data_IF_363829708679
#
_entry.id   IF_363829708679
#
_cell.length_a   1.000
_cell.length_b   1.000
_cell.length_c   1.000
_cell.angle_alpha   90.00
_cell.angle_beta   90.00
_cell.angle_gamma   90.00
#
_symmetry.space_group_name_H-M   'P 1'
#
loop_
_entity.id
_entity.type
_entity.pdbx_description
1 polymer ?
#
# COMPACT_ATOMS: atom_id res chain seq x y z
N UNK A 1 -20.60 -12.73 6.75
CA UNK A 1 -19.16 -12.79 6.19
C UNK A 1 -18.54 -11.60 6.35
N UNK A 2 -17.30 -11.54 7.33
CA UNK A 2 -16.68 -10.53 7.15
C UNK A 2 -15.68 -10.50 6.18
N UNK A 3 -15.81 -10.34 5.05
CA UNK A 3 -14.74 -10.12 4.29
C UNK A 3 -13.45 -9.74 4.53
N UNK A 4 -12.75 -10.04 5.49
CA UNK A 4 -11.28 -10.39 6.05
C UNK A 4 -10.33 -9.35 4.97
N UNK A 5 -10.21 -8.26 4.87
CA UNK A 5 -9.37 -7.31 4.10
C UNK A 5 -7.92 -7.85 4.56
N UNK A 6 -7.93 -9.15 3.54
CA UNK A 6 -6.99 -9.66 3.31
C UNK A 6 -6.59 -9.53 1.59
N UNK A 7 -6.51 -7.98 1.35
CA UNK A 7 -5.96 -7.34 0.57
C UNK A 7 -4.51 -7.84 -0.14
N UNK A 8 -4.48 -8.55 -1.19
CA UNK A 8 -3.57 -9.56 -1.40
C UNK A 8 -2.12 -8.32 -1.66
N UNK A 9 -1.06 -8.31 -1.11
CA UNK A 9 -0.25 -7.81 -0.57
C UNK A 9 0.89 -7.69 -1.94
N UNK A 10 0.46 -8.00 -3.19
CA UNK A 10 1.78 -8.43 -4.14
C UNK A 10 3.30 -7.69 -4.35
N UNK A 11 4.10 -7.87 -4.97
CA UNK A 11 5.32 -7.12 -4.69
C UNK A 11 5.49 -7.70 -6.73
N UNK A 12 6.40 -6.34 -7.00
CA UNK A 12 6.60 -6.39 -8.22
C UNK A 12 7.04 -7.68 -8.98
N UNK A 13 6.63 -8.16 -9.99
CA UNK A 13 6.86 -9.56 -10.38
C UNK A 13 6.40 -10.00 -11.30
N UNK A 14 6.47 -11.08 -11.74
CA UNK A 14 5.80 -11.97 -12.81
C UNK A 14 5.45 -13.42 -11.76
N UNK A 15 3.75 -13.04 -12.08
CA UNK A 15 2.57 -13.82 -11.13
C UNK A 15 2.55 -15.05 -12.33
N UNK A 16 1.63 -16.73 -11.54
CA UNK A 16 1.20 -17.02 -12.41
C UNK A 16 -0.39 -16.91 -11.76
N UNK A 17 -1.63 -16.65 -12.47
CA UNK A 17 -2.82 -17.40 -11.75
C UNK A 17 -3.22 -18.49 -12.42
N UNK A 18 -3.27 -19.12 -11.46
CA UNK A 18 -4.10 -20.80 -11.29
C UNK A 18 -6.09 -21.01 -11.76
N UNK A 19 -6.36 -21.19 -12.37
CA UNK A 19 -8.11 -20.94 -12.90
C UNK A 19 -8.05 -22.09 -12.59
N UNK A 20 -8.88 -22.66 -11.08
CA UNK A 20 -9.52 -24.18 -11.45
C UNK A 20 -10.72 -24.13 -10.71
N UNK A 21 -11.40 -25.72 -11.06
CA UNK A 21 -12.67 -25.77 -10.15
C UNK A 21 -13.05 -26.49 -8.70
N UNK A 22 -11.55 -26.58 -8.60
CA UNK A 22 -10.55 -27.28 -7.30
C UNK A 22 -9.28 -26.84 -6.68
N UNK A 23 -8.91 -27.19 -5.93
CA UNK A 23 -7.64 -27.35 -5.67
C UNK A 23 -6.65 -28.45 -6.38
N UNK A 24 -7.08 -29.61 -6.87
CA UNK A 24 -6.78 -30.96 -7.56
C UNK A 24 -5.88 -30.60 -9.10
N UNK A 25 -5.02 -30.90 -8.91
CA UNK A 25 -4.30 -30.41 -10.50
C UNK A 25 -5.33 -30.88 -11.25
N UNK A 26 -5.73 -31.76 -11.29
CA UNK A 26 -6.49 -32.34 -12.61
C UNK A 26 -8.12 -31.74 -12.46
N UNK A 27 -8.32 -30.39 -12.33
CA UNK A 27 -9.19 -29.49 -12.41
C UNK A 27 -8.68 -28.28 -11.94
N UNK A 28 -7.33 -28.11 -12.64
CA UNK A 28 -6.97 -26.76 -13.42
C UNK A 28 -7.57 -26.51 -14.69
N UNK A 29 -8.34 -25.63 -14.95
CA UNK A 29 -9.09 -25.31 -16.15
C UNK A 29 -7.81 -24.23 -16.90
N UNK A 30 -7.61 -23.46 -16.54
CA UNK A 30 -6.35 -22.50 -17.47
C UNK A 30 -4.95 -21.91 -16.59
N UNK A 31 -3.93 -21.24 -17.12
CA UNK A 31 -2.85 -20.91 -16.40
C UNK A 31 -2.20 -20.11 -17.25
N UNK A 32 -2.66 -18.36 -16.73
CA UNK A 32 -1.77 -17.51 -17.58
C UNK A 32 -0.76 -16.77 -16.36
N UNK A 33 0.58 -16.50 -17.08
CA UNK A 33 1.09 -15.69 -16.45
C UNK A 33 1.14 -13.62 -17.10
N UNK A 34 1.52 -12.87 -15.62
CA UNK A 34 1.04 -11.74 -16.19
C UNK A 34 1.93 -10.96 -14.98
N UNK A 35 2.64 -9.84 -15.72
CA UNK A 35 3.62 -9.23 -15.02
C UNK A 35 2.79 -8.38 -14.17
N UNK A 36 2.82 -8.28 -12.91
CA UNK A 36 2.47 -7.44 -11.52
C UNK A 36 3.49 -6.31 -11.50
N UNK A 37 3.67 -4.62 -12.36
CA UNK A 37 4.10 -3.77 -12.36
C UNK A 37 3.96 -3.09 -10.66
N UNK A 38 5.27 -2.58 -10.14
CA UNK A 38 5.10 -2.19 -9.11
C UNK A 38 4.66 -0.51 -8.82
N UNK A 39 3.75 -0.33 -10.24
CA UNK A 39 3.21 0.78 -9.93
C UNK A 39 1.72 0.46 -10.33
N UNK A 40 1.37 -0.88 -9.98
CA UNK A 40 -0.17 -1.31 -9.85
C UNK A 40 -1.21 -0.52 -8.81
N UNK A 41 -2.16 -0.19 -8.22
CA UNK A 41 -2.65 0.57 -7.76
C UNK A 41 -2.52 -0.27 -6.21
N UNK A 42 -1.59 -1.24 -6.22
CA UNK A 42 -1.32 -1.88 -4.97
C UNK A 42 0.28 -1.42 -4.22
N UNK A 43 1.21 -0.42 -5.22
CA UNK A 43 1.79 0.49 -5.02
C UNK A 43 2.04 1.15 -3.74
N UNK A 44 2.62 1.15 -3.20
CA UNK A 44 2.59 1.67 -1.78
C UNK A 44 3.34 3.04 -1.97
N UNK A 45 2.63 4.08 -1.22
CA UNK A 45 2.82 5.54 -2.02
C UNK A 45 1.97 6.18 -1.01
N UNK A 46 1.24 7.54 -1.36
CA UNK A 46 0.34 8.10 -1.12
C UNK A 46 -1.12 7.66 -1.32
N UNK A 47 -1.52 6.27 -2.00
CA UNK A 47 -2.81 6.07 -2.22
C UNK A 47 -2.69 4.83 -1.13
N UNK A 48 -1.59 4.17 -0.53
CA UNK A 48 -1.47 3.24 0.28
C UNK A 48 -2.53 3.42 1.59
N UNK A 49 -3.46 2.78 1.99
CA UNK A 49 -4.07 2.90 3.73
C UNK A 49 -3.07 3.27 4.69
N UNK A 50 -3.64 3.78 5.58
CA UNK A 50 -2.68 4.31 7.15
C UNK A 50 -2.79 2.84 7.70
N UNK A 51 -3.14 2.32 7.72
CA UNK A 51 -2.93 0.61 8.65
C UNK A 51 -1.57 0.19 7.81
N UNK A 52 -1.37 0.44 6.95
CA UNK A 52 -0.43 -0.39 6.14
C UNK A 52 1.19 0.42 6.33
N UNK A 53 0.88 2.21 5.98
CA UNK A 53 1.86 2.77 6.64
C UNK A 53 2.10 2.99 7.78
N UNK A 54 1.52 2.63 8.80
CA UNK A 54 1.68 2.65 9.93
C UNK A 54 2.01 1.19 11.20
N UNK A 55 1.68 0.23 10.19
CA UNK A 55 2.20 -0.75 11.25
C UNK A 55 3.67 -1.43 10.53
N UNK A 56 4.13 -0.58 8.87
CA UNK A 56 5.40 -0.80 8.72
C UNK A 56 5.93 -0.20 9.12
N UNK A 57 7.18 -0.64 9.95
CA UNK A 57 8.21 0.31 10.79
C UNK A 57 9.19 1.55 10.06
N UNK A 58 9.61 0.83 8.77
CA UNK A 58 10.09 1.66 7.21
C UNK A 58 9.64 2.65 7.11
N UNK A 59 8.02 2.33 6.77
CA UNK A 59 6.56 3.29 6.33
C UNK A 59 6.73 4.76 7.23
N UNK A 60 6.36 4.23 8.48
CA UNK A 60 6.47 5.07 9.41
C UNK A 60 7.26 5.75 9.47
N UNK A 61 8.22 5.73 9.33
CA UNK A 61 9.43 6.45 9.80
C UNK A 61 9.66 7.26 8.53
N UNK A 62 8.97 6.94 7.23
CA UNK A 62 8.99 7.83 6.23
C UNK A 62 7.49 8.90 6.09
N UNK A 63 6.25 8.52 6.77
CA UNK A 63 4.95 9.40 6.95
C UNK A 63 5.77 10.49 7.52
N UNK A 64 6.14 10.02 9.25
CA UNK A 64 6.92 11.19 9.99
C UNK A 64 7.85 12.14 9.53
N UNK A 65 8.50 11.68 8.75
CA UNK A 65 9.39 12.82 7.94
C UNK A 65 8.78 13.61 6.90
N UNK A 66 7.97 13.20 5.98
CA UNK A 66 6.98 13.73 5.09
C UNK A 66 6.01 15.16 6.02
N UNK A 67 5.35 14.19 7.19
CA UNK A 67 4.99 15.28 8.26
C UNK A 67 5.98 16.37 9.29
N UNK A 68 7.14 15.98 9.58
CA UNK A 68 7.67 16.96 10.04
C UNK A 68 8.38 17.83 9.20
N UNK A 69 8.30 17.42 7.71
CA UNK A 69 9.22 18.46 6.98
C UNK A 69 8.49 19.55 6.82
N UNK A 70 6.64 19.15 6.29
CA UNK A 70 5.53 19.76 6.36
C UNK A 70 5.19 20.29 7.17
N UNK A 71 5.44 20.14 8.55
CA UNK A 71 5.37 21.25 9.58
C UNK A 71 3.33 20.54 10.21
N UNK A 72 3.20 19.48 9.50
CA UNK A 72 1.86 18.90 9.68
C UNK A 72 1.56 18.19 10.69
N UNK A 73 0.60 18.32 11.53
CA UNK A 73 0.17 17.53 12.78
C UNK A 73 0.06 16.04 12.34
N UNK A 74 1.06 15.24 13.11
CA UNK A 74 1.31 13.65 13.27
C UNK A 74 0.13 13.00 13.18
N UNK A 75 -0.54 13.76 14.66
CA UNK A 75 -1.61 12.82 15.40
C UNK A 75 -2.93 12.61 14.69
N UNK A 76 -3.13 13.61 12.99
CA UNK A 76 -4.17 13.39 11.85
C UNK A 76 -3.66 11.57 11.63
N UNK A 77 -2.77 11.27 11.80
CA UNK A 77 -2.19 10.21 10.79
C UNK A 77 -2.80 8.82 12.52
N UNK A 78 -2.09 9.34 13.49
CA UNK A 78 -2.65 8.20 14.75
C UNK A 78 -3.88 8.25 14.70
N UNK A 79 -4.24 9.20 14.98
CA UNK A 79 -6.28 9.20 15.18
C UNK A 79 -6.69 8.63 13.86
N UNK A 80 -6.41 8.85 12.56
CA UNK A 80 -6.70 7.82 11.38
C UNK A 80 -6.57 6.41 11.23
N UNK A 81 -5.40 5.74 12.45
CA UNK A 81 -4.74 4.73 12.46
C UNK A 81 -5.67 3.97 13.71
N UNK A 82 -6.09 4.80 14.59
CA UNK A 82 -6.58 3.93 15.24
C UNK A 82 -8.41 4.23 15.20
N UNK A 83 -8.80 4.79 14.35
CA UNK A 83 -10.57 5.17 14.07
C UNK A 83 -11.01 4.94 12.63
N UNK A 84 -9.95 5.05 11.56
CA UNK A 84 -10.72 5.13 10.10
C UNK A 84 -9.51 4.31 9.60
N UNK A 85 -8.53 3.51 9.78
CA UNK A 85 -7.16 3.10 9.45
C UNK A 85 -6.94 2.51 8.12
N UNK A 86 -8.43 2.29 7.42
CA UNK A 86 -8.79 2.12 5.63
C UNK A 86 -8.77 2.85 5.38
N UNK A 87 -8.79 4.18 5.65
CA UNK A 87 -8.44 5.61 4.29
C UNK A 87 -7.18 5.30 3.95
N UNK A 88 -6.74 6.05 2.45
CA UNK A 88 -5.59 6.43 2.54
C UNK A 88 -4.52 7.38 2.59
N UNK A 89 -3.89 7.76 2.38
CA UNK A 89 -2.69 8.62 2.77
C UNK A 89 -2.71 10.02 2.48
N UNK A 90 -3.69 9.78 0.89
CA UNK A 90 -4.04 11.20 0.08
C UNK A 90 -5.13 11.54 1.05
N UNK A 91 -5.98 10.83 1.50
CA UNK A 91 -7.62 11.31 2.02
C UNK A 91 -7.20 12.19 3.06
N UNK A 92 -5.90 11.75 3.70
CA UNK A 92 -6.10 12.70 5.20
C UNK A 92 -5.00 13.69 5.23
N UNK A 93 -4.10 13.83 3.91
CA UNK A 93 -3.21 14.81 3.78
C UNK A 93 -3.54 16.55 3.66
N UNK A 94 -3.23 17.35 4.63
CA UNK A 94 -3.71 18.76 5.25
C UNK A 94 -2.83 19.23 3.47
N UNK A 95 -2.65 19.34 2.93
CA UNK A 95 -2.19 19.52 1.53
C UNK A 95 -1.71 18.96 0.84
N UNK A 96 -2.62 18.27 -0.49
CA UNK A 96 -2.35 17.69 -1.38
C UNK A 96 -1.49 18.11 -2.80
N UNK A 97 -1.31 19.03 -2.72
CA UNK A 97 -0.25 19.76 -3.67
C UNK A 97 1.59 19.92 -3.21
N UNK A 98 1.22 19.40 -1.85
CA UNK A 98 3.08 19.59 -1.27
C UNK A 98 3.70 18.28 -1.90
N UNK A 99 5.31 19.22 -2.49
CA UNK A 99 5.91 18.89 -3.70
C UNK A 99 7.26 17.55 -2.66
N UNK A 100 6.97 17.44 -1.61
CA UNK A 100 7.17 16.63 -0.55
C UNK A 100 6.09 14.85 -1.24
N UNK A 101 5.06 15.09 -1.41
CA UNK A 101 4.03 13.85 -1.78
C UNK A 101 4.98 13.31 -2.63
N UNK A 102 4.85 13.67 -3.78
CA UNK A 102 5.74 13.19 -5.14
C UNK A 102 7.88 12.57 -4.55
N UNK A 103 8.11 13.06 -3.86
CA UNK A 103 8.88 12.35 -2.97
C UNK A 103 8.62 11.17 -2.05
N UNK A 104 7.50 11.46 -1.33
CA UNK A 104 7.37 10.46 -0.63
C UNK A 104 6.88 8.97 -1.17
N UNK A 105 6.02 9.45 -2.56
CA UNK A 105 5.49 8.27 -3.44
C UNK A 105 6.81 7.46 -3.81
N UNK A 106 8.27 7.90 -3.99
CA UNK A 106 9.59 7.31 -4.76
C UNK A 106 9.97 6.48 -3.59
N UNK A 107 10.36 7.38 -2.65
CA UNK A 107 10.78 6.57 -1.33
C UNK A 107 10.24 5.46 -0.64
N UNK A 108 9.20 5.85 -0.75
CA UNK A 108 8.30 4.25 0.05
C UNK A 108 7.94 3.46 -1.18
N UNK A 109 8.51 3.57 -2.39
CA UNK A 109 8.53 2.20 -3.40
C UNK A 109 10.22 1.75 -2.93
N UNK A 110 10.52 2.60 -3.18
CA UNK A 110 12.67 2.08 -2.91
C UNK A 110 12.55 1.75 -1.69
N UNK A 111 12.21 1.82 -0.61
CA UNK A 111 12.16 1.19 0.98
C UNK A 111 11.51 -0.15 1.23
N UNK A 112 10.68 -0.46 0.19
CA UNK A 112 10.04 -1.89 0.31
C UNK A 112 10.87 -3.00 -1.39
N UNK A 113 11.29 -2.29 -1.56
CA UNK A 113 12.17 -3.39 -2.73
C UNK A 113 13.88 -4.11 -2.12
N UNK A 114 14.11 -3.99 -0.47
CA UNK A 114 14.99 -4.64 -0.01
C UNK A 114 14.34 -4.95 1.37
#
# INVERSE_FOLDING_TARGET
YDMDEQAFITEEGYYEAIIAFSSAEEDVCDRFKFYVEGKSPYSFGVNSTIKILYEDARLKTLVKALWEETGWDFGIVESNYQYTSNKKLIEIVPDQNAPQLADFAEKAAAVLKY
#
